data_IF_337533063899
#
_entry.id   IF_337533063899
#
_cell.length_a   1.000
_cell.length_b   1.000
_cell.length_c   1.000
_cell.angle_alpha   90.00
_cell.angle_beta   90.00
_cell.angle_gamma   90.00
#
_symmetry.space_group_name_H-M   'P 1'
#
loop_
_entity.id
_entity.type
_entity.pdbx_description
1 polymer ?
#
# COMPACT_ATOMS: atom_id res chain seq x y z
N UNK A 1 -2.97 -7.15 14.76
CA UNK A 1 -3.23 -6.74 13.81
C UNK A 1 -2.86 -5.17 13.39
N UNK A 2 -3.53 -3.82 14.31
CA UNK A 2 -3.50 -2.55 14.16
C UNK A 2 -1.61 -2.35 14.80
N UNK A 3 -1.39 -3.13 15.89
CA UNK A 3 0.12 -2.99 16.45
C UNK A 3 1.45 -3.22 15.18
N UNK A 4 1.11 -3.84 14.44
CA UNK A 4 2.51 -4.58 13.32
C UNK A 4 2.39 -3.61 11.90
N UNK A 5 1.34 -3.45 11.90
CA UNK A 5 1.02 -1.73 10.82
C UNK A 5 1.63 -0.85 11.37
N UNK A 6 1.22 -0.20 12.99
CA UNK A 6 2.08 0.87 13.67
C UNK A 6 4.02 0.77 13.42
N UNK A 7 4.14 -0.26 14.40
CA UNK A 7 5.38 -1.19 14.02
C UNK A 7 5.85 -0.61 12.48
N UNK A 8 5.53 -1.29 11.17
CA UNK A 8 5.90 -1.10 10.23
C UNK A 8 5.93 0.24 9.53
N UNK A 9 4.97 1.16 9.99
CA UNK A 9 5.32 2.82 9.77
C UNK A 9 6.16 3.42 10.46
N UNK A 10 6.18 3.11 11.65
CA UNK A 10 7.63 3.45 12.17
C UNK A 10 8.99 3.03 11.85
N UNK A 11 9.22 1.70 11.76
CA UNK A 11 10.30 1.65 10.89
C UNK A 11 10.55 1.81 9.58
N UNK A 12 9.40 2.52 8.90
CA UNK A 12 9.88 2.89 7.40
C UNK A 12 10.63 4.23 7.68
N UNK A 13 10.75 5.20 8.90
CA UNK A 13 11.37 6.29 9.46
C UNK A 13 10.75 7.43 9.36
N UNK A 14 9.16 7.15 9.12
CA UNK A 14 7.93 7.75 9.31
C UNK A 14 8.35 9.15 10.85
N UNK A 15 8.92 10.38 10.78
CA UNK A 15 8.59 11.23 11.59
C UNK A 15 7.38 11.32 12.41
N UNK A 16 6.55 11.08 11.82
CA UNK A 16 5.28 10.87 12.80
C UNK A 16 4.36 10.07 12.04
N UNK A 17 3.13 9.39 12.96
CA UNK A 17 2.73 8.08 12.61
C UNK A 17 1.25 7.96 13.41
N UNK A 18 0.33 8.83 12.59
CA UNK A 18 -0.82 9.22 13.29
C UNK A 18 -2.18 7.93 12.29
N UNK A 19 -2.75 7.13 13.66
CA UNK A 19 -3.83 6.06 13.45
C UNK A 19 -5.52 7.26 13.15
N UNK A 20 -6.11 6.75 12.41
CA UNK A 20 -7.35 7.97 11.94
C UNK A 20 -8.24 6.92 12.11
N UNK A 21 -9.11 6.84 12.61
CA UNK A 21 -10.41 5.91 12.54
C UNK A 21 -11.55 6.84 13.61
N UNK A 22 -12.64 5.77 13.06
CA UNK A 22 -14.08 6.49 13.88
C UNK A 22 -14.24 6.09 15.16
N UNK A 23 -13.55 4.59 15.61
CA UNK A 23 -13.68 3.83 16.69
C UNK A 23 -12.36 4.04 17.76
N UNK A 24 -13.00 5.23 19.44
CA UNK A 24 -12.32 4.77 20.80
C UNK A 24 -11.70 3.84 20.91
N UNK A 25 -12.35 2.74 20.62
CA UNK A 25 -11.68 1.39 21.09
C UNK A 25 -10.28 1.21 20.22
N UNK A 26 -10.04 1.53 18.55
CA UNK A 26 -9.20 1.64 18.07
C UNK A 26 -7.90 2.55 18.32
N UNK A 27 -8.54 3.76 18.30
CA UNK A 27 -7.31 4.68 19.12
C UNK A 27 -6.87 4.44 20.54
N UNK A 28 -7.49 3.61 21.57
CA UNK A 28 -7.36 3.18 22.61
C UNK A 28 -5.55 2.03 22.07
N UNK A 29 -6.04 1.49 21.57
CA UNK A 29 -4.99 0.28 20.50
C UNK A 29 -3.75 1.03 20.36
N UNK A 30 -4.36 2.14 19.60
CA UNK A 30 -3.33 3.02 18.37
C UNK A 30 -1.87 3.61 19.66
N UNK A 31 -2.63 4.42 20.62
CA UNK A 31 -2.18 5.16 21.78
C UNK A 31 -1.36 4.30 22.89
N UNK A 32 -1.95 3.18 23.08
CA UNK A 32 -1.01 1.93 23.72
C UNK A 32 0.50 1.55 23.48
N UNK A 33 -0.10 1.23 21.96
CA UNK A 33 1.28 0.86 21.02
C UNK A 33 2.14 1.82 20.66
N UNK A 34 1.89 2.85 21.45
CA UNK A 34 2.53 4.45 21.27
C UNK A 34 2.40 5.41 19.98
N UNK A 35 1.38 5.27 19.39
CA UNK A 35 0.66 6.06 18.18
C UNK A 35 -0.09 7.24 18.49
N UNK A 36 -0.52 8.29 17.43
CA UNK A 36 -0.99 9.16 17.75
C UNK A 36 -2.74 8.74 17.04
N UNK A 37 -3.80 8.97 17.92
CA UNK A 37 -4.66 8.73 17.16
C UNK A 37 -5.71 10.14 16.78
N UNK A 38 -6.35 10.12 15.87
CA UNK A 38 -7.40 10.65 15.18
C UNK A 38 -8.80 10.23 14.85
N UNK A 39 -9.27 10.81 15.56
CA UNK A 39 -10.79 10.53 15.88
C UNK A 39 -12.00 10.89 14.76
N UNK A 40 -11.74 10.49 13.20
CA UNK A 40 -12.14 11.02 12.17
C UNK A 40 -13.82 10.67 12.08
N UNK A 41 -14.58 11.61 11.52
CA UNK A 41 -15.47 10.83 10.93
C UNK A 41 -16.02 9.67 10.31
N UNK A 42 -17.77 9.15 10.97
CA UNK A 42 -17.87 7.44 10.87
C UNK A 42 -18.69 8.05 8.84
N UNK A 43 -18.75 9.23 8.80
CA UNK A 43 -19.51 9.23 7.77
C UNK A 43 -18.94 9.39 6.17
N UNK A 44 -17.15 8.42 6.13
CA UNK A 44 -16.27 8.84 5.29
C UNK A 44 -16.36 7.64 4.59
N UNK A 45 -16.54 7.92 3.36
CA UNK A 45 -16.85 6.76 2.60
C UNK A 45 -15.68 5.77 2.07
N UNK A 46 -14.39 6.75 2.12
CA UNK A 46 -13.42 6.27 1.85
C UNK A 46 -11.97 7.20 2.40
N UNK A 47 -11.06 5.50 2.28
CA UNK A 47 -9.60 6.04 2.87
C UNK A 47 -9.14 7.51 2.50
N UNK A 48 -9.02 7.79 1.14
CA UNK A 48 -8.95 9.27 1.33
C UNK A 48 -9.63 10.21 1.73
N UNK A 49 -11.01 10.55 1.85
CA UNK A 49 -11.86 11.25 2.72
C UNK A 49 -11.34 11.39 3.87
N UNK A 50 -10.88 10.43 5.01
CA UNK A 50 -10.28 10.26 6.21
C UNK A 50 -9.03 10.93 5.89
N UNK A 51 -8.60 10.79 5.38
CA UNK A 51 -6.68 11.60 5.60
C UNK A 51 -7.00 13.08 5.34
N UNK A 52 -7.95 13.71 4.42
CA UNK A 52 -8.75 14.65 4.36
C UNK A 52 -8.88 15.50 5.37
N UNK A 53 -9.98 15.16 6.10
CA UNK A 53 -10.02 15.44 7.78
C UNK A 53 -8.76 15.42 8.14
N UNK A 54 -7.72 14.46 8.60
CA UNK A 54 -6.72 14.50 9.77
C UNK A 54 -5.34 15.48 8.96
N UNK A 55 -5.70 15.78 7.90
CA UNK A 55 -4.29 16.61 7.36
C UNK A 55 -5.25 18.62 7.42
N UNK A 56 -6.40 18.09 7.32
CA UNK A 56 -7.04 19.37 7.84
C UNK A 56 -7.09 20.14 9.64
N UNK A 57 -6.96 18.68 10.21
CA UNK A 57 -7.12 18.94 11.72
C UNK A 57 -5.72 19.22 12.42
N UNK A 58 -4.78 18.35 11.49
CA UNK A 58 -3.25 18.88 11.94
C UNK A 58 -2.78 20.36 11.24
N UNK A 59 -3.72 20.82 10.41
CA UNK A 59 -3.09 21.57 10.19
C UNK A 59 -1.89 21.50 9.28
N UNK A 60 -1.52 20.50 8.45
CA UNK A 60 0.12 19.97 8.08
C UNK A 60 0.40 20.91 6.74
N UNK A 61 1.53 21.62 6.54
CA UNK A 61 1.89 21.67 5.16
C UNK A 61 1.48 21.62 4.00
N UNK A 62 1.10 22.89 2.75
CA UNK A 62 0.74 21.66 0.98
C UNK A 62 2.00 21.06 0.88
N UNK A 63 3.05 20.95 1.21
CA UNK A 63 4.64 20.58 0.58
C UNK A 63 4.78 18.90 1.32
N UNK A 64 4.10 19.13 2.30
CA UNK A 64 4.56 18.08 3.53
C UNK A 64 3.91 16.45 2.98
N UNK A 65 4.77 15.42 2.61
CA UNK A 65 4.45 14.10 2.24
C UNK A 65 3.98 13.27 3.08
N UNK A 66 2.59 13.37 3.22
CA UNK A 66 1.91 11.94 3.48
C UNK A 66 1.83 10.41 3.22
N UNK A 67 2.01 9.36 3.99
CA UNK A 67 1.72 8.10 3.25
C UNK A 67 0.65 6.99 4.02
N UNK A 68 -0.54 7.11 3.12
CA UNK A 68 -1.60 5.95 3.33
C UNK A 68 -0.93 4.52 3.79
N UNK A 69 -1.39 4.49 4.49
CA UNK A 69 -0.66 2.80 5.15
C UNK A 69 -1.91 2.28 5.88
N UNK A 70 -2.97 1.14 5.23
CA UNK A 70 -4.02 0.85 5.38
C UNK A 70 -4.37 0.07 6.70
N UNK A 71 -4.54 0.14 7.50
CA UNK A 71 -4.90 -0.97 8.98
C UNK A 71 -5.10 -2.10 8.68
N UNK A 72 -5.55 -2.57 7.43
CA UNK A 72 -5.36 -4.30 7.09
C UNK A 72 -4.50 -5.27 6.77
N UNK A 73 -3.43 -3.92 6.52
CA UNK A 73 -2.26 -4.71 5.66
C UNK A 73 -0.70 -4.62 7.15
N UNK A 74 -1.27 -5.45 7.71
CA UNK A 74 0.16 -6.08 9.26
C UNK A 74 1.00 -6.32 8.39
N UNK A 75 1.59 -6.77 7.18
CA UNK A 75 2.78 -7.66 6.51
C UNK A 75 2.74 -6.35 5.57
N UNK A 76 2.73 -5.36 5.80
CA UNK A 76 3.54 -4.32 4.74
C UNK A 76 4.78 -3.89 4.78
N UNK A 77 6.17 -4.13 4.18
CA UNK A 77 7.17 -4.28 4.97
C UNK A 77 7.60 -2.19 4.83
N UNK A 78 8.13 -1.95 5.87
CA UNK A 78 8.29 -0.61 6.19
C UNK A 78 9.41 -0.08 4.80
N UNK A 79 9.93 -1.14 4.13
CA UNK A 79 11.23 -0.71 3.09
C UNK A 79 10.09 -0.09 2.00
N UNK A 80 8.78 -0.75 1.64
CA UNK A 80 7.53 -0.22 0.48
C UNK A 80 7.20 1.28 1.32
N UNK A 81 6.93 1.41 2.68
CA UNK A 81 6.72 2.62 2.77
C UNK A 81 7.41 3.28 2.91
N UNK A 82 8.69 3.26 3.06
CA UNK A 82 10.22 4.66 2.89
C UNK A 82 10.01 4.58 1.49
N UNK A 83 9.87 3.78 0.57
CA UNK A 83 10.33 3.92 -0.70
C UNK A 83 9.06 5.22 -1.34
N UNK A 84 7.57 4.57 -1.07
CA UNK A 84 6.87 5.24 -1.44
C UNK A 84 7.30 6.32 -1.40
N UNK A 85 7.10 7.11 -0.10
CA UNK A 85 7.28 8.15 0.79
C UNK A 85 8.72 9.01 -0.49
N UNK A 86 9.85 8.30 -0.82
CA UNK A 86 10.85 8.61 -1.29
C UNK A 86 10.83 8.85 -2.76
N UNK A 87 9.94 8.06 -3.97
CA UNK A 87 9.44 8.73 -4.46
C UNK A 87 8.84 9.72 -5.02
N UNK A 88 7.87 10.00 -3.79
CA UNK A 88 7.58 11.28 -4.06
C UNK A 88 8.25 12.69 -4.15
N UNK A 89 9.42 12.34 -3.17
CA UNK A 89 10.06 13.56 -2.57
C UNK A 89 11.03 13.86 -3.54
N UNK A 90 11.74 12.41 -4.69
CA UNK A 90 12.25 12.64 -5.59
C UNK A 90 11.82 13.25 -7.14
N UNK A 91 10.32 12.93 -6.93
CA UNK A 91 9.90 13.00 -8.16
C UNK A 91 8.87 14.70 -7.73
N UNK A 92 9.43 15.82 -7.78
CA UNK A 92 8.87 17.01 -7.23
C UNK A 92 7.96 18.10 -7.86
N UNK A 93 7.65 17.02 -8.95
CA UNK A 93 6.71 17.84 -10.31
C UNK A 93 5.29 17.00 -10.45
N UNK A 94 5.41 16.10 -9.16
CA UNK A 94 4.46 15.32 -8.95
C UNK A 94 3.83 15.40 -7.59
N UNK A 95 2.65 15.04 -7.02
CA UNK A 95 1.90 15.16 -6.15
C UNK A 95 1.23 14.21 -5.60
N UNK A 96 1.13 12.90 -6.20
CA UNK A 96 1.20 11.51 -6.01
C UNK A 96 1.59 10.54 -6.16
N UNK A 97 1.86 9.60 -5.61
CA UNK A 97 2.91 8.54 -5.73
C UNK A 97 2.51 7.10 -5.50
N UNK A 98 2.30 5.52 -5.68
CA UNK A 98 2.34 4.48 -5.26
C UNK A 98 3.29 3.47 -5.93
N UNK A 99 3.30 2.32 -5.65
CA UNK A 99 4.11 0.90 -6.11
C UNK A 99 3.25 -0.36 -6.84
N UNK A 100 4.08 -0.33 -7.91
CA UNK A 100 3.38 -2.14 -8.16
C UNK A 100 4.68 -3.14 -8.27
N UNK A 101 4.01 -4.14 -8.44
CA UNK A 101 5.07 -5.42 -8.58
C UNK A 101 4.75 -5.99 -9.48
N UNK A 102 5.92 -6.68 -10.78
CA UNK A 102 5.85 -7.68 -11.56
C UNK A 102 4.99 -8.77 -11.42
N UNK A 103 3.63 -8.68 -12.44
CA UNK A 103 3.02 -10.05 -12.38
C UNK A 103 3.56 -11.07 -12.98
N UNK A 104 3.82 -12.20 -12.21
CA UNK A 104 4.44 -13.43 -12.73
C UNK A 104 3.54 -14.85 -13.33
N UNK A 105 2.18 -15.02 -12.76
CA UNK A 105 1.25 -15.56 -13.29
C UNK A 105 0.12 -15.23 -14.04
N UNK A 106 -0.69 -16.03 -14.81
CA UNK A 106 -1.57 -15.97 -15.97
C UNK A 106 -2.76 -15.79 -14.87
N UNK A 107 -3.20 -16.82 -13.88
CA UNK A 107 -4.25 -16.45 -12.51
C UNK A 107 -3.69 -14.89 -12.22
N UNK A 108 -2.39 -14.63 -11.55
CA UNK A 108 -2.80 -13.52 -10.80
C UNK A 108 -2.79 -12.23 -12.14
N UNK A 109 -3.41 -12.33 -12.99
CA UNK A 109 -3.37 -11.01 -14.44
C UNK A 109 -4.94 -11.45 -14.39
N UNK A 110 -5.08 -12.53 -14.52
CA UNK A 110 -6.73 -12.64 -14.73
C UNK A 110 -7.84 -12.27 -13.99
N UNK A 111 -7.28 -12.65 -12.31
CA UNK A 111 -7.84 -12.44 -11.41
C UNK A 111 -8.10 -11.04 -11.03
N UNK A 112 -9.50 -10.38 -10.91
CA UNK A 112 -9.85 -8.95 -10.84
C UNK A 112 -10.03 -8.63 -9.28
N UNK A 113 -9.44 -9.72 -8.32
CA UNK A 113 -9.24 -8.85 -7.01
C UNK A 113 -7.58 -8.78 -6.98
N UNK A 114 -6.60 -8.78 -8.09
CA UNK A 114 -5.53 -8.29 -8.37
C UNK A 114 -5.98 -6.67 -9.29
N UNK A 115 -5.28 -5.51 -8.76
CA UNK A 115 -5.54 -4.29 -9.75
C UNK A 115 -4.37 -4.64 -10.52
N UNK A 116 -4.47 -3.95 -11.63
CA UNK A 116 -3.66 -4.19 -12.89
C UNK A 116 -2.83 -2.24 -12.53
N UNK A 117 -1.86 -2.14 -13.11
CA UNK A 117 -1.21 -0.53 -13.32
C UNK A 117 -0.53 -0.67 -14.40
N UNK A 118 -0.42 0.00 -15.61
CA UNK A 118 -0.15 0.70 -16.75
C UNK A 118 0.42 1.31 -16.44
N UNK A 119 1.86 2.04 -17.25
CA UNK A 119 2.88 3.19 -17.09
C UNK A 119 3.28 3.55 -18.43
N UNK A 120 3.63 4.86 -18.22
CA UNK A 120 4.44 5.77 -19.13
C UNK A 120 5.45 5.26 -19.41
N UNK A 121 6.41 5.88 -20.50
CA UNK A 121 8.20 5.54 -20.49
C UNK A 121 8.71 6.17 -19.19
N UNK A 122 7.90 7.29 -18.44
CA UNK A 122 8.20 8.37 -17.47
C UNK A 122 8.11 7.17 -16.03
N UNK A 123 7.22 6.32 -16.17
CA UNK A 123 6.96 6.12 -14.94
C UNK A 123 5.64 6.35 -14.07
N UNK A 124 4.42 7.11 -14.98
CA UNK A 124 3.61 7.63 -14.48
C UNK A 124 2.17 6.73 -14.93
N UNK A 125 1.34 6.89 -13.84
CA UNK A 125 0.11 5.90 -13.94
C UNK A 125 -0.44 5.72 -15.27
N UNK A 126 -0.80 5.29 -16.11
CA UNK A 126 -1.85 5.46 -17.24
C UNK A 126 -3.37 5.21 -16.78
N UNK A 127 -2.95 3.89 -16.55
CA UNK A 127 -4.88 3.78 -15.73
C UNK A 127 -4.76 2.49 -14.86
N UNK A 128 -5.84 2.27 -13.94
CA UNK A 128 -5.62 1.45 -13.04
C UNK A 128 -7.06 0.81 -13.26
N UNK A 129 -7.11 -0.41 -13.47
CA UNK A 129 -7.73 -1.73 -13.64
C UNK A 129 -7.92 -3.11 -12.96
N UNK A 130 -9.08 -3.58 -12.95
CA UNK A 130 -9.74 -4.90 -12.42
C UNK A 130 -9.50 -5.63 -13.79
N UNK A 131 -9.59 -4.93 -14.86
CA UNK A 131 -9.55 -5.76 -16.26
C UNK A 131 -7.81 -6.20 -16.60
N UNK A 132 -8.05 -6.77 -17.15
CA UNK A 132 -6.83 -7.70 -18.46
C UNK A 132 -6.01 -6.28 -18.79
N UNK A 133 -5.10 -5.66 -17.85
CA UNK A 133 -4.24 -4.06 -18.92
C UNK A 133 -2.55 -5.04 -18.36
N UNK A 134 -1.87 -4.45 -19.68
CA UNK A 134 -2.26 -4.11 -21.05
C UNK A 134 -2.57 -5.35 -21.68
N UNK A 135 -4.06 -5.03 -22.54
CA UNK A 135 -4.48 -6.51 -23.26
C UNK A 135 -3.58 -7.11 -24.39
N UNK A 136 -3.23 -8.94 -24.20
CA UNK A 136 -2.24 -8.97 -25.14
C UNK A 136 -3.07 -9.22 -26.90
N UNK A 137 -3.06 -8.43 -27.48
CA UNK A 137 -4.04 -8.78 -28.66
C UNK A 137 -4.08 -9.75 -29.71
N UNK A 138 -2.46 -10.12 -29.62
CA UNK A 138 -1.98 -11.51 -30.76
C UNK A 138 -1.86 -12.94 -29.59
N UNK A 139 -2.49 -12.58 -28.33
CA UNK A 139 -2.23 -14.41 -27.90
C UNK A 139 -1.34 -14.30 -27.33
N UNK A 140 -1.31 -14.64 -25.20
CA UNK A 140 -0.48 -14.80 -24.61
C UNK A 140 -0.12 -13.17 -23.91
N UNK A 141 -0.09 -13.86 -22.30
CA UNK A 141 0.82 -13.26 -21.20
C UNK A 141 1.80 -12.99 -21.36
N UNK A 142 2.59 -12.01 -22.33
CA UNK A 142 3.76 -11.82 -22.94
C UNK A 142 4.79 -12.00 -21.85
N UNK A 143 5.07 -13.10 -21.92
CA UNK A 143 6.41 -13.53 -21.29
C UNK A 143 7.68 -12.54 -22.07
N UNK A 144 8.15 -12.00 -21.13
CA UNK A 144 10.11 -11.26 -21.91
C UNK A 144 10.81 -11.83 -22.30
N UNK A 145 11.09 -11.71 -23.85
CA UNK A 145 12.53 -12.39 -24.94
C UNK A 145 12.95 -13.27 -23.69
N UNK A 146 13.91 -14.18 -23.86
CA UNK A 146 14.57 -15.09 -23.20
C UNK A 146 13.96 -15.85 -21.87
N UNK A 147 12.39 -16.26 -22.13
CA UNK A 147 11.72 -16.82 -21.02
C UNK A 147 11.26 -16.25 -19.86
N UNK A 148 11.20 -14.93 -19.96
CA UNK A 148 11.18 -14.32 -18.78
C UNK A 148 9.66 -14.67 -18.09
N UNK A 149 9.09 -14.75 -16.51
CA UNK A 149 8.45 -15.09 -16.23
C UNK A 149 7.60 -13.85 -15.37
N UNK A 150 7.38 -13.12 -16.31
CA UNK A 150 6.25 -11.78 -16.25
C UNK A 150 5.51 -11.01 -17.25
N UNK A 151 4.44 -10.96 -17.07
CA UNK A 151 3.20 -9.86 -17.55
C UNK A 151 4.04 -8.53 -18.06
N UNK A 152 4.18 -8.66 -19.73
CA UNK A 152 5.28 -7.23 -20.05
C UNK A 152 4.01 -6.00 -19.96
N UNK A 153 4.45 -5.19 -19.52
CA UNK A 153 3.93 -3.93 -19.54
C UNK A 153 2.63 -3.83 -18.33
N UNK A 154 2.63 -4.59 -17.49
CA UNK A 154 1.54 -4.69 -16.52
C UNK A 154 2.29 -4.77 -15.21
N UNK A 155 1.66 -4.11 -13.91
CA UNK A 155 2.19 -4.49 -12.54
C UNK A 155 1.03 -4.61 -12.32
N UNK A 156 1.17 -5.27 -10.92
CA UNK A 156 0.13 -5.85 -9.81
C UNK A 156 0.38 -4.18 -8.71
N UNK A 157 -0.52 -3.20 -8.78
CA UNK A 157 -0.46 -2.59 -7.92
C UNK A 157 -0.50 -2.75 -6.46
N UNK A 158 -0.26 -1.97 -5.36
CA UNK A 158 0.26 -2.11 -4.18
C UNK A 158 -0.64 -0.72 -3.59
N UNK A 159 -1.98 -1.19 -2.67
CA UNK A 159 -2.50 -0.41 -2.12
C UNK A 159 -1.94 0.65 -1.22
N UNK A 160 -0.30 1.73 -1.51
CA UNK A 160 -0.10 2.31 -0.83
C UNK A 160 0.21 3.48 -1.21
N UNK A 161 -0.04 4.33 -0.61
CA UNK A 161 0.16 5.84 -1.09
C UNK A 161 0.69 6.71 -0.36
N UNK A 162 1.81 7.73 -1.21
CA UNK A 162 2.19 8.60 -0.96
C UNK A 162 1.75 10.08 -1.43
N UNK A 163 1.32 10.78 -0.63
CA UNK A 163 0.70 12.18 -1.09
C UNK A 163 1.46 13.42 -0.67
N UNK A 164 1.58 14.73 -1.71
CA UNK A 164 1.83 16.29 -1.02
C UNK A 164 -0.04 16.09 -0.44
N UNK A 165 0.29 17.15 0.71
CA UNK A 165 -1.27 17.42 1.41
C UNK A 165 -1.79 18.32 0.47
N UNK A 166 -1.46 18.71 -0.27
CA UNK A 166 -2.13 19.36 -1.25
C UNK A 166 -3.58 18.89 -2.40
N UNK A 167 -2.90 17.79 -2.53
CA UNK A 167 -2.84 16.38 -3.23
C UNK A 167 -4.26 16.00 -2.02
N UNK A 168 -4.02 15.99 -1.32
CA UNK A 168 -5.51 15.42 -0.72
C UNK A 168 -6.26 15.84 -0.14
N UNK A 169 -5.84 17.34 -0.33
CA UNK A 169 -6.96 18.85 0.11
C UNK A 169 -8.03 18.49 -1.02
N UNK A 170 -7.22 18.62 -2.29
CA UNK A 170 -7.71 18.37 -3.45
C UNK A 170 -8.74 17.70 -3.93
N UNK A 171 -8.48 16.16 -3.46
CA UNK A 171 -8.76 15.25 -3.44
C UNK A 171 -10.62 15.08 -2.88
N UNK A 172 -10.23 15.28 -1.39
CA UNK A 172 -11.26 15.26 -0.87
C UNK A 172 -12.07 16.43 -1.28
N UNK A 173 -12.18 17.37 -2.02
CA UNK A 173 -12.88 18.48 -2.38
C UNK A 173 -13.78 17.95 -3.86
N UNK A 174 -13.72 16.75 -4.45
CA UNK A 174 -14.37 16.16 -5.39
C UNK A 174 -15.11 15.24 -4.78
N UNK A 175 -15.93 14.89 -5.57
CA UNK A 175 -17.20 13.84 -5.58
C UNK A 175 -16.66 12.08 -6.06
N UNK A 176 -16.54 11.38 -5.63
CA UNK A 176 -16.36 10.00 -6.72
C UNK A 176 -16.27 10.35 -8.02
N UNK A 177 -15.60 9.32 -8.74
CA UNK A 177 -15.43 9.59 -10.48
C UNK A 177 -16.84 8.40 -10.80
N UNK A 178 -17.16 8.78 -12.05
CA UNK A 178 -17.81 7.58 -12.52
C UNK A 178 -17.11 6.47 -13.06
N UNK A 179 -15.38 6.41 -13.32
CA UNK A 179 -14.61 5.24 -13.15
C UNK A 179 -13.99 4.86 -11.73
N UNK A 180 -13.79 5.72 -10.62
CA UNK A 180 -13.70 5.12 -9.49
C UNK A 180 -15.29 3.91 -8.69
N UNK A 181 -16.26 4.69 -9.12
CA UNK A 181 -17.39 3.83 -9.08
C UNK A 181 -17.66 2.64 -9.28
N UNK A 182 -17.25 2.42 -10.51
CA UNK A 182 -17.49 1.30 -11.55
C UNK A 182 -16.17 0.39 -11.56
N UNK A 183 -15.38 0.60 -11.12
CA UNK A 183 -13.64 -0.60 -10.61
C UNK A 183 -14.04 -0.24 -9.04
N UNK A 184 -14.78 0.36 -8.43
CA UNK A 184 -14.22 0.38 -7.05
C UNK A 184 -12.87 0.39 -6.53
N UNK A 185 -12.13 2.18 -6.96
CA UNK A 185 -10.82 1.81 -6.66
C UNK A 185 -10.65 3.71 -6.80
N UNK A 186 -10.10 4.14 -5.72
CA UNK A 186 -10.55 5.48 -5.26
C UNK A 186 -9.71 6.29 -6.23
N UNK A 187 -8.18 5.52 -6.24
CA UNK A 187 -6.92 6.54 -7.05
C UNK A 187 -7.89 6.45 -8.25
N UNK A 188 -8.34 6.30 -9.18
CA UNK A 188 -8.83 6.67 -10.22
C UNK A 188 -9.77 8.20 -10.52
N UNK A 189 -10.41 8.33 -9.07
CA UNK A 189 -10.50 10.17 -8.65
C UNK A 189 -9.29 10.99 -9.38
N UNK A 190 -7.97 10.85 -8.74
CA UNK A 190 -6.87 11.08 -8.88
C UNK A 190 -6.61 11.78 -10.78
N UNK A 191 -6.50 10.30 -11.13
CA UNK A 191 -6.44 10.31 -12.66
C UNK A 191 -7.72 11.16 -13.11
N UNK A 192 -8.67 10.91 -12.75
CA UNK A 192 -9.63 11.85 -13.72
C UNK A 192 -9.86 13.06 -13.37
N UNK A 193 -9.54 14.06 -12.29
CA UNK A 193 -9.04 15.13 -12.18
C UNK A 193 -7.58 15.58 -12.69
N UNK A 194 -7.38 14.54 -13.36
CA UNK A 194 -5.76 15.00 -14.15
C UNK A 194 -4.67 15.11 -13.24
N UNK A 195 -4.62 14.31 -11.82
CA UNK A 195 -3.49 14.12 -10.74
C UNK A 195 -2.72 13.33 -11.65
N UNK A 196 -1.68 13.34 -12.29
CA UNK A 196 -0.64 12.32 -12.04
C UNK A 196 -0.27 11.67 -10.59
N UNK A 197 -0.04 10.26 -10.99
CA UNK A 197 0.60 9.68 -10.49
C UNK A 197 1.96 8.75 -10.29
N UNK A 198 2.66 8.89 -10.11
CA UNK A 198 3.83 8.18 -9.98
C UNK A 198 3.88 6.75 -9.41
N UNK A 199 4.55 5.73 -10.34
CA UNK A 199 4.58 4.52 -9.82
C UNK A 199 6.03 3.90 -10.25
N UNK A 200 6.32 3.44 -9.25
CA UNK A 200 8.01 2.49 -9.27
C UNK A 200 7.32 0.92 -8.87
N UNK A 201 8.39 0.51 -9.17
CA UNK A 201 9.06 -1.18 -8.53
C UNK A 201 8.82 -1.06 -7.17
N UNK A 202 8.32 -1.81 -6.57
CA UNK A 202 8.83 -2.21 -5.54
C UNK A 202 9.98 -3.23 -4.90
N UNK A 203 10.60 -2.69 -3.96
CA UNK A 203 11.76 -3.59 -3.68
C UNK A 203 11.70 -4.78 -2.95
N UNK A 204 10.51 -4.96 -2.40
CA UNK A 204 9.70 -6.50 -2.01
C UNK A 204 8.55 -6.44 -2.44
N UNK A 205 7.83 -7.64 -2.11
CA UNK A 205 6.39 -7.64 -2.22
C UNK A 205 5.70 -7.41 -0.75
N UNK A 206 4.72 -7.20 -0.46
CA UNK A 206 3.70 -6.93 0.28
C UNK A 206 3.01 -8.38 0.88
N UNK A 207 3.49 -9.14 2.37
CA UNK A 207 2.56 -10.16 2.39
C UNK A 207 1.09 -10.30 2.41
N UNK A 208 -0.04 -11.29 2.60
CA UNK A 208 -1.08 -11.00 2.68
C UNK A 208 -1.87 -10.53 3.20
N UNK A 209 -2.92 -9.93 2.86
CA UNK A 209 -3.98 -8.32 3.43
C UNK A 209 -4.77 -9.24 4.19
N UNK A 210 -5.33 -8.59 5.04
CA UNK A 210 -6.25 -9.21 5.88
C UNK A 210 -7.94 -8.63 5.46
N UNK A 211 -8.82 -9.26 4.41
CA UNK A 211 -9.95 -8.56 4.24
C UNK A 211 -10.83 -9.46 4.98
N UNK A 212 -11.15 -10.70 5.52
CA UNK A 212 -11.94 -11.83 5.73
C UNK A 212 -11.31 -12.27 7.26
N UNK A 213 -12.09 -13.00 7.85
CA UNK A 213 -11.83 -14.25 8.95
C UNK A 213 -10.78 -15.05 7.99
N UNK A 214 -10.84 -15.82 7.11
CA UNK A 214 -10.06 -16.83 6.67
C UNK A 214 -8.85 -16.24 5.89
N UNK A 215 -8.40 -14.75 5.87
CA UNK A 215 -7.10 -14.03 5.74
C UNK A 215 -6.47 -13.97 6.95
N UNK A 216 -6.82 -14.04 8.01
CA UNK A 216 -6.45 -14.01 9.27
C UNK A 216 -5.45 -15.14 9.94
N UNK A 217 -6.04 -16.41 8.85
CA UNK A 217 -5.52 -17.40 9.41
C UNK A 217 -3.92 -17.83 8.53
N UNK A 218 -4.21 -17.30 7.14
CA UNK A 218 -3.02 -16.89 5.96
C UNK A 218 -1.86 -15.94 6.86
N UNK A 219 -2.51 -15.39 7.44
CA UNK A 219 -1.31 -14.23 7.76
C UNK A 219 -0.42 -15.10 8.95
N UNK A 220 -1.49 -15.67 9.89
CA UNK A 220 -0.76 -16.21 11.38
C UNK A 220 0.05 -17.39 10.63
N UNK A 221 -0.06 -18.02 9.58
CA UNK A 221 0.39 -19.19 8.93
C UNK A 221 1.53 -18.71 8.44
N UNK A 222 1.75 -17.39 7.53
CA UNK A 222 3.08 -16.66 6.73
C UNK A 222 3.82 -16.63 7.79
N UNK A 223 3.28 -15.56 9.16
CA UNK A 223 3.97 -15.02 10.15
C UNK A 223 4.82 -16.76 10.83
N UNK A 224 4.00 -17.54 10.96
CA UNK A 224 4.72 -18.70 11.72
C UNK A 224 5.97 -19.35 10.75
N UNK A 225 5.48 -18.87 9.68
CA UNK A 225 6.95 -19.69 8.84
C UNK A 225 7.62 -18.54 8.08
N UNK A 226 7.70 -17.61 8.12
CA UNK A 226 8.52 -16.44 8.27
C UNK A 226 9.89 -16.49 9.78
N UNK A 227 8.81 -16.54 10.75
CA UNK A 227 9.77 -16.64 11.75
C UNK A 227 11.14 -17.64 12.00
N UNK A 228 12.45 -17.08 11.78
CA UNK A 228 13.82 -17.97 11.90
C UNK A 228 13.43 -19.07 12.65
N UNK A 229 13.90 -20.33 12.66
CA UNK A 229 13.65 -21.52 13.28
C UNK A 229 14.56 -20.79 14.77
N UNK A 230 13.81 -21.11 15.78
CA UNK A 230 14.31 -21.21 17.29
C UNK A 230 15.50 -22.50 17.29
N UNK A 231 16.70 -22.37 16.74
CA UNK A 231 17.57 -23.23 17.32
C UNK A 231 17.25 -23.71 18.68
N UNK A 232 16.67 -24.92 19.13
CA UNK A 232 16.49 -25.72 19.88
C UNK A 232 18.17 -24.94 20.72
N UNK A 233 18.42 -24.42 22.26
CA UNK A 233 19.59 -24.19 22.89
C UNK A 233 20.23 -26.05 23.02
N UNK A 234 21.33 -26.62 22.08
CA UNK A 234 21.68 -27.61 22.05
C UNK A 234 22.17 -27.75 23.70
N UNK A 235 21.75 -29.25 24.13
CA UNK A 235 21.16 -29.55 25.60
C UNK A 235 23.07 -30.00 25.93
N UNK A 236 23.75 -29.84 25.12
CA UNK A 236 24.75 -30.69 25.61
C UNK A 236 25.81 -29.87 25.59
N UNK A 237 25.93 -28.25 26.08
CA UNK A 237 27.00 -27.35 26.19
C UNK A 237 27.26 -27.42 27.66
N UNK A 238 26.84 -28.28 28.44
CA UNK A 238 27.25 -28.49 29.68
C UNK A 238 27.84 -28.96 29.56
N UNK A 239 28.47 -29.93 28.83
CA UNK A 239 30.07 -31.32 29.33
C UNK A 239 31.04 -31.19 28.83
N UNK A 240 31.78 -30.00 29.16
CA UNK A 240 33.31 -29.89 28.84
C UNK A 240 33.45 -28.87 29.53
N UNK A 241 33.80 -28.46 31.10
CA UNK A 241 34.35 -28.10 31.87
C UNK A 241 34.78 -28.70 33.45
N UNK A 242 36.08 -29.74 32.83
CA UNK A 242 36.52 -30.21 34.25
C UNK A 242 38.21 -29.93 33.63
#
# INVERSE_FOLDING_TARGET
MLAYVIEAARDSGAETVVVASESENVLEVAVREGGEGCLTSAEHSTGTDRIGEVVNRLDWGDEEVVVNLQGDEPLMPATLVEQCATLLEHRTELTMATLGIPLHTREDFENPNIVKVVVDCQGRALYFSRAQIPWPRDGGVGYGPGGASRVRGALRHIGLYAYRVAAIKRLAQEPPCELEEIERLEQLRALWIGIDIAVEIGRSSPGPSVDTSDDVRRVEEWMASAAPSRADPDPDASANRA
#
